data_IF_535073389657
#
_entry.id   IF_535073389657
#
_cell.length_a   1.000
_cell.length_b   1.000
_cell.length_c   1.000
_cell.angle_alpha   90.00
_cell.angle_beta   90.00
_cell.angle_gamma   90.00
#
_symmetry.space_group_name_H-M   'P 1'
#
loop_
_entity.id
_entity.type
_entity.pdbx_description
1 polymer ?
#
# COMPACT_ATOMS: atom_id res chain seq x y z
N UNK A 1 4.70 -51.99 -10.24
CA UNK A 1 4.46 -50.74 -11.38
C UNK A 1 5.68 -49.77 -10.56
N UNK A 2 7.16 -49.97 -10.67
CA UNK A 2 7.98 -48.85 -9.90
C UNK A 2 7.83 -47.71 -10.59
N UNK A 3 7.22 -46.66 -9.65
CA UNK A 3 7.58 -45.25 -9.66
C UNK A 3 8.97 -44.83 -9.52
N UNK A 4 9.79 -44.63 -10.67
CA UNK A 4 10.96 -44.33 -10.15
C UNK A 4 10.63 -42.27 -9.83
N UNK A 5 11.19 -42.38 -8.77
CA UNK A 5 11.54 -40.76 -8.10
C UNK A 5 12.65 -40.20 -8.32
N UNK A 6 12.76 -40.61 -9.20
CA UNK A 6 14.51 -39.60 -9.86
C UNK A 6 13.71 -38.76 -11.68
N UNK A 7 12.95 -38.48 -11.54
CA UNK A 7 12.02 -37.23 -11.96
C UNK A 7 12.82 -35.83 -10.84
N UNK A 8 13.57 -34.95 -12.44
CA UNK A 8 13.76 -33.65 -12.00
C UNK A 8 12.42 -32.94 -11.26
N UNK A 9 12.58 -32.28 -10.37
CA UNK A 9 11.64 -31.58 -9.89
C UNK A 9 11.33 -30.44 -10.89
N UNK A 10 10.06 -30.83 -11.30
CA UNK A 10 9.50 -29.60 -12.42
C UNK A 10 9.07 -28.52 -11.65
N UNK A 11 10.62 -27.67 -11.81
CA UNK A 11 10.11 -25.96 -11.31
C UNK A 11 8.94 -26.25 -12.87
N UNK A 12 7.66 -26.32 -12.23
CA UNK A 12 6.79 -25.16 -12.88
C UNK A 12 6.99 -23.83 -12.23
N UNK A 13 7.49 -23.27 -12.96
CA UNK A 13 7.85 -21.57 -12.76
C UNK A 13 6.31 -21.67 -13.43
N UNK A 14 5.23 -21.32 -12.07
CA UNK A 14 3.86 -20.98 -12.17
C UNK A 14 3.97 -19.56 -12.53
N UNK A 15 4.08 -19.60 -13.77
CA UNK A 15 3.75 -17.99 -14.93
C UNK A 15 2.26 -17.86 -14.16
N UNK A 16 2.90 -16.36 -13.54
CA UNK A 16 1.60 -15.67 -13.44
C UNK A 16 0.19 -15.38 -14.01
N UNK A 17 -0.53 -16.54 -13.48
CA UNK A 17 -1.74 -16.00 -14.81
C UNK A 17 -1.80 -14.40 -15.18
N UNK A 18 -2.03 -14.45 -16.38
CA UNK A 18 -2.15 -13.01 -16.97
C UNK A 18 -3.90 -13.15 -17.65
N UNK A 19 -4.26 -12.28 -17.11
CA UNK A 19 -5.70 -12.07 -17.14
C UNK A 19 -6.42 -11.11 -18.27
N UNK A 20 -4.98 -10.02 -18.65
CA UNK A 20 -6.00 -9.24 -19.11
C UNK A 20 -4.49 -8.85 -20.50
N UNK A 21 -5.08 -8.56 -21.96
CA UNK A 21 -4.04 -8.57 -22.63
C UNK A 21 -3.54 -7.21 -22.85
N UNK A 22 -3.36 -6.42 -21.82
CA UNK A 22 -2.54 -5.41 -21.66
C UNK A 22 -1.31 -5.78 -20.83
N UNK A 23 -0.05 -5.81 -21.59
CA UNK A 23 0.64 -5.87 -20.56
C UNK A 23 1.04 -5.10 -19.67
N UNK A 24 0.79 -5.45 -18.41
CA UNK A 24 1.33 -5.48 -17.13
C UNK A 24 -0.14 -4.47 -16.64
N UNK A 25 -1.32 -4.82 -17.15
CA UNK A 25 -2.36 -4.49 -16.75
C UNK A 25 -2.54 -5.61 -15.30
N UNK A 26 -2.69 -6.76 -15.18
CA UNK A 26 -2.59 -7.99 -14.20
C UNK A 26 -1.45 -7.13 -12.78
N UNK A 27 -0.71 -6.57 -13.31
CA UNK A 27 0.52 -6.37 -12.21
C UNK A 27 0.10 -5.06 -11.60
N UNK A 28 -0.62 -3.66 -12.31
CA UNK A 28 -0.87 -2.86 -11.73
C UNK A 28 -2.49 -3.25 -11.06
N UNK A 29 -3.17 -4.16 -11.31
CA UNK A 29 -4.31 -4.50 -10.37
C UNK A 29 -3.96 -5.25 -9.01
N UNK A 30 -3.34 -6.44 -9.08
CA UNK A 30 -2.25 -7.00 -8.32
C UNK A 30 -1.94 -5.88 -7.05
N UNK A 31 -1.17 -4.65 -7.47
CA UNK A 31 -1.27 -3.43 -7.12
C UNK A 31 -1.53 -2.92 -5.69
N UNK A 32 -3.06 -2.67 -6.77
CA UNK A 32 -4.26 -1.79 -6.16
C UNK A 32 -4.87 -2.79 -4.87
N UNK A 33 -5.23 -3.84 -5.42
CA UNK A 33 -5.71 -4.85 -4.44
C UNK A 33 -5.16 -4.31 -2.89
N UNK A 34 -3.93 -5.05 -3.51
CA UNK A 34 -3.05 -4.47 -2.05
C UNK A 34 -2.74 -3.66 -1.59
N UNK A 35 -2.41 -2.26 -2.39
CA UNK A 35 -2.80 -1.40 -1.24
C UNK A 35 -4.07 -0.63 -0.52
N UNK A 36 -5.30 -1.48 -1.50
CA UNK A 36 -6.16 -1.56 -1.12
C UNK A 36 -6.39 -2.40 0.20
N UNK A 37 -6.39 -3.24 0.35
CA UNK A 37 -5.99 -3.83 1.64
C UNK A 37 -5.22 -3.80 2.71
N UNK A 38 -3.88 -2.96 2.88
CA UNK A 38 -2.75 -2.56 3.57
C UNK A 38 -3.90 -0.98 3.92
N UNK A 39 -4.96 -0.47 3.51
CA UNK A 39 -5.20 0.87 3.71
C UNK A 39 -6.95 0.27 4.49
N UNK A 40 -7.67 -0.36 4.22
CA UNK A 40 -8.58 -1.04 4.95
C UNK A 40 -7.62 -1.45 6.56
N UNK A 41 -6.93 -2.36 6.51
CA UNK A 41 -6.37 -2.61 7.93
C UNK A 41 -5.81 -1.46 8.26
N UNK A 42 -4.96 -0.22 7.93
CA UNK A 42 -4.90 1.18 8.14
C UNK A 42 -6.19 1.41 8.87
N UNK A 43 -7.47 1.70 8.12
CA UNK A 43 -8.74 2.27 9.07
C UNK A 43 -8.90 1.62 10.02
N UNK A 44 -8.96 0.00 9.77
CA UNK A 44 -9.15 -0.46 11.68
C UNK A 44 -8.29 -0.22 12.13
N UNK A 45 -6.87 -0.32 12.06
CA UNK A 45 -6.15 0.22 13.12
C UNK A 45 -6.28 1.46 13.52
N UNK A 46 -6.93 2.79 12.93
CA UNK A 46 -7.06 3.88 13.65
C UNK A 46 -8.12 3.68 14.03
N UNK A 47 -9.35 3.10 13.84
CA UNK A 47 -10.31 3.17 14.61
C UNK A 47 -10.52 2.17 15.90
N UNK A 48 -9.65 0.82 16.33
CA UNK A 48 -9.31 0.43 17.37
C UNK A 48 -8.27 1.15 18.20
N UNK A 49 -7.58 2.27 17.83
CA UNK A 49 -6.52 3.26 18.56
C UNK A 49 -7.81 4.11 19.35
N UNK A 50 -8.92 4.66 18.28
CA UNK A 50 -10.06 5.29 19.33
C UNK A 50 -10.48 5.05 20.28
N UNK A 51 -11.33 3.48 20.09
CA UNK A 51 -11.78 2.79 20.99
C UNK A 51 -10.70 2.28 22.28
N UNK A 52 -9.69 2.31 22.10
CA UNK A 52 -8.89 1.91 23.21
C UNK A 52 -8.79 3.43 24.01
N UNK A 53 -8.52 4.38 23.41
CA UNK A 53 -8.26 5.74 24.01
C UNK A 53 -9.23 6.30 25.12
N UNK A 54 -10.41 6.22 24.49
CA UNK A 54 -11.82 6.53 24.73
C UNK A 54 -12.51 5.03 25.64
N UNK A 55 -11.99 4.20 25.95
CA UNK A 55 -12.53 3.19 26.53
C UNK A 55 -11.79 3.40 28.03
N UNK A 56 -10.02 4.10 27.92
CA UNK A 56 -8.98 4.48 29.06
C UNK A 56 -9.73 5.58 29.53
N UNK A 57 -10.85 6.26 29.29
CA UNK A 57 -11.21 7.89 29.76
C UNK A 57 -10.10 8.70 29.17
N UNK A 58 -9.12 8.89 28.28
CA UNK A 58 -7.90 9.57 27.79
C UNK A 58 -8.27 10.65 27.18
N UNK A 59 -9.49 10.45 25.84
CA UNK A 59 -10.40 11.09 24.90
C UNK A 59 -11.85 11.18 25.35
N UNK A 60 -12.26 11.71 24.84
CA UNK A 60 -14.11 11.63 24.50
C UNK A 60 -14.16 12.26 22.48
N UNK A 61 -15.21 11.21 22.54
CA UNK A 61 -15.74 11.05 21.10
C UNK A 61 -16.08 12.20 20.50
N UNK A 62 -16.97 13.28 21.11
CA UNK A 62 -16.54 14.48 21.11
C UNK A 62 -15.42 14.99 21.13
N UNK A 63 -14.53 15.56 21.69
CA UNK A 63 -13.14 16.02 21.42
C UNK A 63 -12.67 15.27 20.03
N UNK A 64 -12.36 14.24 19.75
CA UNK A 64 -11.91 13.38 18.31
C UNK A 64 -12.45 13.82 17.15
N UNK A 65 -14.08 14.23 17.40
CA UNK A 65 -15.28 15.12 16.46
C UNK A 65 -14.59 16.21 16.12
N UNK A 66 -14.28 17.04 17.21
CA UNK A 66 -14.33 18.67 17.25
C UNK A 66 -12.77 19.18 17.08
N UNK A 67 -12.05 17.91 16.93
CA UNK A 67 -10.02 18.66 17.00
C UNK A 67 -9.94 19.40 15.99
N UNK A 68 -9.54 20.53 16.09
CA UNK A 68 -8.65 21.16 15.38
C UNK A 68 -7.79 21.07 15.27
N UNK A 69 -6.52 20.53 13.94
CA UNK A 69 -5.03 20.60 14.38
C UNK A 69 -4.54 21.87 14.68
N UNK A 70 -3.38 22.00 15.33
CA UNK A 70 -2.52 23.48 15.25
C UNK A 70 -1.94 23.63 13.87
N UNK A 71 -1.13 25.16 13.79
CA UNK A 71 -0.79 25.42 12.60
C UNK A 71 0.20 24.30 12.44
N UNK A 72 0.84 23.79 13.76
CA UNK A 72 2.61 23.03 13.60
C UNK A 72 2.26 21.82 12.81
N UNK A 73 1.03 21.40 13.68
CA UNK A 73 0.33 19.96 13.17
C UNK A 73 0.34 19.67 12.10
N UNK A 74 -0.66 21.11 10.86
CA UNK A 74 -0.94 21.04 9.35
C UNK A 74 0.35 20.81 9.11
N UNK A 75 1.23 21.99 9.32
CA UNK A 75 2.75 22.22 8.54
C UNK A 75 3.27 20.77 8.53
N UNK A 76 3.29 19.89 9.59
CA UNK A 76 4.20 19.04 9.64
C UNK A 76 3.47 17.93 9.05
N UNK A 77 1.75 17.66 8.51
CA UNK A 77 0.59 17.08 7.97
C UNK A 77 1.45 17.44 6.04
N UNK A 78 1.67 18.45 6.23
CA UNK A 78 1.69 18.86 4.56
C UNK A 78 3.43 18.57 4.30
N UNK A 79 4.55 18.77 4.92
CA UNK A 79 5.34 18.11 4.56
C UNK A 79 5.76 16.59 4.42
N UNK A 80 5.15 15.84 5.57
CA UNK A 80 5.20 14.23 4.87
C UNK A 80 4.18 14.26 3.78
N UNK A 81 2.95 14.63 3.54
CA UNK A 81 2.25 14.43 2.45
C UNK A 81 3.38 14.74 0.77
N UNK A 82 4.18 16.23 0.65
CA UNK A 82 5.24 16.42 0.28
C UNK A 82 6.11 15.19 -0.50
N UNK A 83 6.88 14.79 0.71
CA UNK A 83 7.18 13.69 0.35
C UNK A 83 6.81 12.80 0.06
N UNK A 84 5.45 12.19 0.70
CA UNK A 84 4.73 11.04 0.18
C UNK A 84 4.82 10.91 -1.47
N UNK A 85 4.07 12.48 -1.97
CA UNK A 85 4.19 12.51 -3.38
C UNK A 85 5.05 12.69 -4.38
N UNK A 86 6.20 13.10 -3.86
CA UNK A 86 7.30 13.14 -4.51
C UNK A 86 7.72 11.82 -4.29
N UNK A 87 7.58 10.81 -3.58
CA UNK A 87 7.93 9.57 -3.54
C UNK A 87 7.53 8.66 -4.61
N UNK A 88 5.97 8.69 -4.58
CA UNK A 88 5.11 8.61 -5.68
C UNK A 88 5.43 8.83 -7.29
N UNK A 89 5.42 10.41 -7.07
CA UNK A 89 5.48 10.51 -8.51
C UNK A 89 7.22 10.29 -9.36
N UNK A 90 7.68 10.22 -8.60
CA UNK A 90 9.42 10.04 -8.70
C UNK A 90 9.81 9.03 -10.17
N UNK A 91 9.51 7.80 -9.64
CA UNK A 91 9.20 6.72 -11.10
C UNK A 91 8.95 7.27 -12.21
N UNK A 92 7.89 7.69 -12.21
CA UNK A 92 6.59 7.94 -13.18
C UNK A 92 7.64 9.28 -13.87
N UNK A 93 8.25 10.46 -13.35
CA UNK A 93 8.97 11.46 -13.62
C UNK A 93 10.49 10.45 -14.62
N UNK A 94 11.21 9.78 -13.55
CA UNK A 94 12.24 9.19 -14.11
C UNK A 94 11.80 8.46 -15.77
N UNK A 95 11.02 7.81 -16.02
CA UNK A 95 10.51 7.05 -16.85
C UNK A 95 9.84 7.59 -18.06
N UNK A 96 9.55 9.52 -17.80
CA UNK A 96 8.77 10.07 -18.82
C UNK A 96 10.21 11.21 -18.88
N UNK A 97 11.02 11.07 -18.64
CA UNK A 97 12.29 11.99 -18.53
C UNK A 97 13.60 11.28 -19.28
N UNK A 98 12.64 9.99 -19.58
CA UNK A 98 13.82 9.31 -20.58
C UNK A 98 15.41 8.95 -19.80
N UNK A 99 15.40 8.34 -18.69
CA UNK A 99 16.81 7.40 -18.16
C UNK A 99 15.96 5.96 -18.69
N UNK A 100 15.97 6.11 -19.95
CA UNK A 100 16.51 4.90 -21.05
C UNK A 100 17.71 4.80 -20.98
N UNK A 101 17.98 3.99 -20.16
CA UNK A 101 20.13 3.94 -20.11
C UNK A 101 19.97 2.40 -20.59
N UNK A 102 20.49 2.57 -22.14
CA UNK A 102 21.43 1.51 -22.70
C UNK A 102 22.05 0.91 -21.76
#
# INVERSE_FOLDING_TARGET
MDIDYTKDPVTSATTRPEFFETPGLDRLYAMLVGLTEQFAVSLERHDTLKQILIAKGLVTKEEIAQYTPSQDVIQQRQAAHEQLVNAILKPIEEELLGLDRQ
#
